data_IF_011055593294
#
_entry.id   IF_011055593294
#
_cell.length_a   1.000
_cell.length_b   1.000
_cell.length_c   1.000
_cell.angle_alpha   90.00
_cell.angle_beta   90.00
_cell.angle_gamma   90.00
#
_symmetry.space_group_name_H-M   'P 1'
#
loop_
_entity.id
_entity.type
_entity.pdbx_description
1 polymer ?
#
# COMPACT_ATOMS: atom_id res chain seq x y z
N UNK A 1 -8.08 -7.74 16.60
CA UNK A 1 -8.23 -9.77 16.68
C UNK A 1 -9.10 -10.33 17.47
N UNK A 2 -9.30 -9.60 19.02
CA UNK A 2 -10.54 -9.85 19.77
C UNK A 2 -12.54 -10.45 18.92
N UNK A 3 -12.22 -9.26 18.24
CA UNK A 3 -13.62 -9.37 17.13
C UNK A 3 -13.37 -10.35 16.28
N UNK A 4 -12.32 -11.24 15.88
CA UNK A 4 -11.87 -12.12 14.34
C UNK A 4 -11.80 -11.00 13.20
N UNK A 5 -12.19 -10.11 13.37
CA UNK A 5 -12.04 -9.00 11.96
C UNK A 5 -10.59 -8.97 11.71
N UNK A 6 -10.00 -9.25 9.94
CA UNK A 6 -8.91 -8.83 10.08
C UNK A 6 -7.96 -7.30 9.98
N UNK A 7 -7.17 -6.94 10.94
CA UNK A 7 -6.50 -5.69 10.67
C UNK A 7 -5.64 -5.46 9.55
N UNK A 8 -6.04 -4.36 9.02
CA UNK A 8 -4.99 -4.05 7.80
C UNK A 8 -4.54 -2.22 8.52
N UNK A 9 -3.40 -2.34 7.85
CA UNK A 9 -2.79 -1.04 7.88
C UNK A 9 -1.22 -0.57 7.55
N UNK A 10 -1.31 0.72 7.10
CA UNK A 10 -0.55 1.29 6.05
C UNK A 10 0.61 1.89 7.13
N UNK A 11 2.01 1.56 6.75
CA UNK A 11 3.09 2.09 7.31
C UNK A 11 3.79 3.36 6.69
N UNK A 12 3.24 3.54 5.82
CA UNK A 12 3.86 4.83 4.20
C UNK A 12 4.93 4.37 4.20
N UNK A 13 5.87 5.68 4.21
CA UNK A 13 7.08 5.54 3.70
C UNK A 13 8.32 6.04 4.92
N UNK A 14 7.83 6.01 6.36
CA UNK A 14 8.65 6.51 7.69
C UNK A 14 8.94 5.63 8.48
N UNK A 15 8.54 4.39 8.11
CA UNK A 15 8.61 3.05 9.06
C UNK A 15 10.40 2.70 9.55
N UNK A 16 10.34 2.51 11.19
CA UNK A 16 11.02 2.21 11.67
C UNK A 16 11.66 0.53 12.18
N UNK A 17 12.24 -0.22 12.17
CA UNK A 17 12.47 -1.45 12.67
C UNK A 17 11.41 -1.70 14.38
N UNK A 18 11.52 -0.50 14.69
CA UNK A 18 11.04 -0.24 16.10
C UNK A 18 9.70 -0.53 15.94
N UNK A 19 9.29 0.56 15.00
CA UNK A 19 7.63 1.12 14.92
C UNK A 19 6.80 -0.29 14.29
N UNK A 20 8.11 -1.49 13.11
CA UNK A 20 7.31 -2.26 12.72
C UNK A 20 7.46 -3.28 14.07
N UNK A 21 8.23 -3.21 14.78
CA UNK A 21 7.91 -4.54 16.13
C UNK A 21 6.91 -4.31 16.80
N UNK A 22 6.71 -3.04 17.04
CA UNK A 22 5.76 -3.00 18.40
C UNK A 22 4.64 -2.68 17.28
N UNK A 23 3.89 -2.61 16.18
CA UNK A 23 2.78 -2.58 15.74
C UNK A 23 2.52 -3.84 14.84
N UNK A 24 3.46 -4.74 14.18
CA UNK A 24 3.03 -5.67 12.99
C UNK A 24 2.60 -6.92 14.10
N UNK A 25 2.77 -6.79 15.37
CA UNK A 25 1.71 -7.98 15.88
C UNK A 25 0.31 -7.85 16.21
N UNK A 26 -0.32 -6.98 15.88
CA UNK A 26 -1.64 -6.77 16.02
C UNK A 26 -2.14 -6.71 14.53
N UNK A 27 -1.44 -6.35 13.32
CA UNK A 27 -1.45 -6.15 12.05
C UNK A 27 -2.01 -8.11 10.92
N UNK A 28 -2.73 -7.82 10.34
CA UNK A 28 -3.01 -9.03 9.82
C UNK A 28 -2.28 -8.62 8.23
N UNK A 29 -3.00 -7.58 7.63
CA UNK A 29 -2.14 -7.56 6.04
C UNK A 29 -1.48 -6.00 6.77
N UNK A 30 -0.35 -5.68 6.35
CA UNK A 30 0.98 -4.53 6.31
C UNK A 30 1.00 -4.20 4.97
N UNK A 31 0.97 -2.95 4.55
CA UNK A 31 1.25 -1.69 3.55
C UNK A 31 2.67 -1.37 3.71
N UNK A 32 3.80 -1.59 3.19
CA UNK A 32 5.25 -0.62 3.28
C UNK A 32 5.23 0.22 1.68
N UNK A 33 5.54 1.59 2.26
CA UNK A 33 5.88 2.44 1.47
C UNK A 33 7.48 2.29 1.12
N UNK A 34 7.39 1.29 -0.41
CA UNK A 34 9.43 1.07 -0.59
C UNK A 34 10.04 1.86 -1.77
N UNK A 35 9.64 2.77 -1.92
CA UNK A 35 10.20 4.05 -3.55
C UNK A 35 11.54 4.15 -3.04
N UNK A 36 11.82 4.04 -1.76
CA UNK A 36 13.15 4.88 -1.28
C UNK A 36 14.36 3.35 -1.38
N UNK A 37 13.82 2.14 -1.00
CA UNK A 37 14.43 0.85 -0.88
C UNK A 37 14.92 0.44 -2.34
N UNK A 38 16.52 0.30 -2.73
CA UNK A 38 16.66 -0.47 -3.12
C UNK A 38 16.17 -1.80 -3.76
N UNK A 39 15.96 -2.48 -4.83
CA UNK A 39 14.66 -3.63 -4.96
C UNK A 39 15.11 -5.15 -3.44
N UNK A 40 16.87 -5.23 -3.84
CA UNK A 40 16.43 -6.08 -2.91
C UNK A 40 16.59 -6.17 -1.66
N UNK A 41 16.19 -5.32 -0.85
CA UNK A 41 15.85 -5.00 0.10
C UNK A 41 14.11 -4.55 0.37
N UNK A 42 13.85 -4.82 -0.45
CA UNK A 42 12.31 -4.79 -0.62
C UNK A 42 11.73 -6.22 0.12
N UNK A 43 12.11 -7.39 -0.54
CA UNK A 43 11.48 -8.52 -0.26
C UNK A 43 12.02 -8.95 1.20
N UNK A 44 13.52 -8.39 1.54
CA UNK A 44 13.59 -8.28 3.21
C UNK A 44 12.80 -7.64 3.87
N UNK A 45 12.10 -6.40 3.51
CA UNK A 45 10.66 -5.26 4.34
C UNK A 45 9.70 -6.75 4.50
N UNK A 46 9.18 -7.56 3.54
CA UNK A 46 7.93 -8.23 3.71
C UNK A 46 8.60 -9.42 4.49
N UNK A 47 9.25 -9.33 4.24
CA UNK A 47 9.78 -10.91 5.18
C UNK A 47 10.14 -10.55 6.41
N UNK A 48 10.70 -9.20 6.66
CA UNK A 48 10.47 -8.80 8.68
C UNK A 48 8.68 -8.85 8.94
N UNK A 49 8.39 -7.88 7.72
CA UNK A 49 6.93 -8.15 8.05
C UNK A 49 5.99 -9.32 8.72
N UNK A 50 6.59 -10.37 7.64
CA UNK A 50 5.77 -11.65 7.52
C UNK A 50 6.44 -12.13 8.80
N UNK A 51 7.58 -12.15 9.96
CA UNK A 51 8.12 -12.58 10.73
C UNK A 51 7.58 -11.87 11.89
N UNK A 52 7.25 -10.69 11.68
CA UNK A 52 6.59 -10.11 12.99
C UNK A 52 5.26 -10.16 13.35
N UNK A 53 4.37 -10.91 12.18
CA UNK A 53 3.11 -11.20 12.45
C UNK A 53 2.27 -10.92 11.17
N UNK A 54 2.34 -9.75 10.45
CA UNK A 54 1.70 -9.83 9.28
C UNK A 54 1.33 -11.28 8.46
N UNK A 55 0.27 -11.37 7.96
CA UNK A 55 -0.62 -12.44 7.16
C UNK A 55 -0.41 -12.49 5.86
N UNK A 56 -0.33 -10.86 5.54
CA UNK A 56 0.09 -10.58 4.42
C UNK A 56 0.65 -9.31 4.28
N UNK A 57 2.24 -9.04 3.68
CA UNK A 57 3.13 -7.98 3.47
C UNK A 57 3.20 -7.82 1.95
N UNK A 58 2.81 -6.45 2.20
CA UNK A 58 2.48 -5.46 0.68
C UNK A 58 3.40 -4.12 0.62
N UNK A 59 4.48 -4.32 -0.49
CA UNK A 59 5.37 -3.55 -1.20
C UNK A 59 4.93 -2.65 -1.75
N UNK A 60 4.87 -1.09 -1.91
CA UNK A 60 4.62 -0.27 -3.29
C UNK A 60 5.84 0.06 -3.85
N UNK A 61 5.72 0.24 -4.58
CA UNK A 61 7.38 1.17 -5.14
C UNK A 61 7.62 1.95 -6.79
N UNK A 62 5.86 3.19 -6.45
CA UNK A 62 5.38 4.28 -7.46
C UNK A 62 5.74 3.09 -8.77
N UNK A 63 6.67 3.29 -9.97
CA UNK A 63 6.90 3.27 -11.17
C UNK A 63 7.32 1.48 -11.09
N UNK A 64 7.83 1.49 -10.15
CA UNK A 64 8.24 -0.53 -10.46
C UNK A 64 7.13 -1.05 -9.80
N UNK A 65 6.35 -1.05 -9.47
CA UNK A 65 5.19 -1.70 -9.20
C UNK A 65 4.56 -1.64 -7.53
N UNK A 66 4.44 -3.36 -7.41
CA UNK A 66 4.49 -3.92 -6.12
C UNK A 66 4.35 -4.97 -5.91
N UNK A 67 4.51 -5.78 -4.69
CA UNK A 67 5.23 -6.75 -4.38
C UNK A 67 4.49 -7.39 -3.20
N UNK A 68 3.78 -8.45 -2.92
CA UNK A 68 2.99 -8.87 -1.78
C UNK A 68 3.65 -10.40 -1.51
N UNK A 69 3.95 -10.39 -0.26
CA UNK A 69 4.50 -11.43 0.21
C UNK A 69 3.53 -12.28 1.19
N UNK A 70 3.34 -13.86 0.53
CA UNK A 70 2.00 -14.48 1.11
C UNK A 70 2.64 -15.66 1.59
N UNK A 71 2.36 -16.75 2.48
CA UNK A 71 2.70 -18.16 2.77
C UNK A 71 4.29 -18.44 1.86
N UNK A 72 5.06 -17.64 2.18
CA UNK A 72 6.10 -17.65 1.55
C UNK A 72 6.24 -17.35 0.28
N UNK A 73 5.35 -17.53 -0.32
CA UNK A 73 5.64 -16.77 -1.97
C UNK A 73 5.34 -15.53 -2.37
N UNK A 74 6.37 -14.69 -3.60
CA UNK A 74 6.73 -13.41 -3.51
C UNK A 74 5.86 -13.33 -4.92
N UNK A 75 4.70 -12.32 -5.32
CA UNK A 75 4.11 -11.56 -5.95
C UNK A 75 4.51 -10.84 -6.55
N UNK A 76 4.42 -9.85 -7.85
CA UNK A 76 4.79 -9.18 -7.91
C UNK A 76 4.02 -8.77 -9.39
N UNK A 77 3.70 -7.40 -9.33
CA UNK A 77 2.80 -6.79 -10.15
C UNK A 77 3.36 -5.36 -11.02
N UNK A 78 3.44 -5.18 -12.20
CA UNK A 78 4.08 -3.89 -12.58
C UNK A 78 2.91 -2.79 -12.29
N UNK A 79 3.37 -1.33 -12.12
CA UNK A 79 2.57 -0.50 -12.20
C UNK A 79 1.77 -0.23 -13.28
N UNK A 80 0.21 -0.16 -12.89
CA UNK A 80 -0.74 0.46 -14.03
C UNK A 80 -0.05 1.41 -15.34
N UNK A 81 -0.71 2.16 -16.45
CA UNK A 81 0.36 2.87 -16.93
C UNK A 81 -1.02 4.28 -16.72
N UNK A 82 -0.65 5.29 -16.37
CA UNK A 82 -1.50 6.14 -16.13
C UNK A 82 -1.74 6.85 -17.44
N UNK A 83 -2.69 7.33 -17.85
CA UNK A 83 -2.93 8.27 -18.84
C UNK A 83 -2.65 9.88 -19.28
N UNK A 84 -2.39 10.26 -17.99
CA UNK A 84 -1.54 11.16 -17.14
C UNK A 84 -1.61 11.50 -15.82
N UNK A 85 -0.43 11.96 -15.41
CA UNK A 85 -0.08 12.13 -13.98
C UNK A 85 -0.22 13.34 -13.72
N UNK A 86 -0.69 13.50 -12.89
CA UNK A 86 -1.09 15.24 -12.40
C UNK A 86 -0.59 15.06 -11.00
N UNK A 87 -1.02 14.28 -10.06
CA UNK A 87 0.05 13.89 -9.29
C UNK A 87 -0.20 12.98 -8.19
N UNK A 88 0.58 12.48 -7.82
CA UNK A 88 0.94 10.84 -7.33
C UNK A 88 0.53 10.87 -5.69
N UNK A 89 0.46 11.54 -5.11
CA UNK A 89 -0.61 11.98 -3.45
C UNK A 89 -1.83 11.05 -3.40
N UNK A 90 -1.84 10.00 -2.54
CA UNK A 90 -2.63 8.93 -2.19
C UNK A 90 -3.01 8.27 -3.00
N UNK A 91 -2.13 7.83 -4.48
CA UNK A 91 -1.87 6.75 -4.96
C UNK A 91 -1.55 5.25 -4.33
N UNK A 92 -1.04 5.89 -3.44
CA UNK A 92 -0.70 4.50 -2.14
C UNK A 92 -1.77 4.07 -1.55
N UNK A 93 -2.27 5.05 -0.91
CA UNK A 93 -3.89 4.47 -0.45
C UNK A 93 -4.85 4.21 -1.50
N UNK A 94 -5.48 4.73 -2.44
CA UNK A 94 -5.85 4.04 -3.50
C UNK A 94 -5.21 2.97 -4.03
N UNK A 95 -3.96 2.50 -3.89
CA UNK A 95 -3.90 1.23 -4.30
C UNK A 95 -4.36 0.12 -3.07
N UNK A 96 -3.94 0.52 -1.77
CA UNK A 96 -4.16 -0.67 -0.57
C UNK A 96 -5.73 -0.50 -0.24
N UNK A 97 -6.63 0.39 -0.44
CA UNK A 97 -8.04 0.52 -0.60
C UNK A 97 -8.68 -0.69 -1.69
N UNK A 98 -7.86 -0.47 -2.77
CA UNK A 98 -8.46 -1.26 -4.09
C UNK A 98 -7.90 -2.70 -3.45
N UNK A 99 -6.74 -2.99 -2.74
CA UNK A 99 -6.10 -4.13 -3.01
C UNK A 99 -7.24 -4.93 -1.92
N UNK A 100 -7.41 -4.30 -0.84
CA UNK A 100 -8.52 -4.53 0.64
C UNK A 100 -9.84 -5.13 -0.17
N UNK A 101 -10.39 -4.28 -0.93
CA UNK A 101 -11.51 -4.30 -1.63
C UNK A 101 -12.30 -5.60 -2.38
N UNK A 102 -10.78 -5.69 -3.34
CA UNK A 102 -10.68 -7.05 -4.34
C UNK A 102 -10.52 -7.92 -3.17
N UNK A 103 -9.72 -8.40 -2.21
CA UNK A 103 -9.81 -9.47 -1.57
C UNK A 103 -11.08 -9.61 -0.82
N UNK A 104 -11.26 -9.03 -0.38
CA UNK A 104 -13.06 -8.83 0.95
C UNK A 104 -13.47 -9.28 0.09
N UNK A 105 -14.49 -8.85 -0.88
CA UNK A 105 -15.36 -9.43 -2.31
C UNK A 105 -15.35 -10.76 -2.32
N UNK A 106 -14.28 -11.21 -2.28
CA UNK A 106 -14.04 -13.12 -2.37
C UNK A 106 -13.54 -13.70 -1.08
N UNK A 107 -14.16 -13.40 0.10
CA UNK A 107 -13.72 -13.74 1.13
C UNK A 107 -14.89 -14.65 1.70
N UNK A 108 -16.24 -14.65 1.21
CA UNK A 108 -16.85 -15.73 2.03
C UNK A 108 -17.23 -15.75 3.03
N UNK A 109 -18.13 -16.45 3.83
CA UNK A 109 -18.60 -16.03 5.33
C UNK A 109 -17.41 -16.83 6.05
N UNK A 110 -16.51 -17.38 5.61
CA UNK A 110 -15.47 -18.30 6.43
C UNK A 110 -14.22 -17.14 6.44
N UNK A 111 -14.51 -15.96 6.54
CA UNK A 111 -13.39 -14.88 6.59
C UNK A 111 -11.94 -15.00 5.61
N UNK A 112 -11.30 -13.71 5.27
CA UNK A 112 -10.57 -13.96 4.00
C UNK A 112 -9.39 -15.19 4.05
N UNK A 113 -9.00 -15.16 5.47
CA UNK A 113 -7.19 -16.32 5.96
C UNK A 113 -8.22 -17.60 5.68
N UNK A 114 -9.14 -18.21 5.74
CA UNK A 114 -9.71 -19.47 5.36
C UNK A 114 -9.16 -19.80 4.24
N UNK A 115 -9.51 -19.90 3.11
CA UNK A 115 -8.88 -20.21 1.77
C UNK A 115 -7.67 -19.83 1.20
N UNK A 116 -6.90 -20.47 0.14
CA UNK A 116 -6.19 -20.09 -0.71
C UNK A 116 -6.23 -19.07 -1.57
N UNK A 117 -5.11 -17.77 -1.04
CA UNK A 117 -5.13 -16.74 -1.99
C UNK A 117 -4.53 -16.55 -3.49
N UNK A 118 -3.54 -17.41 -3.49
CA UNK A 118 -2.55 -17.64 -4.57
C UNK A 118 -3.46 -17.27 -5.65
N UNK A 119 -4.04 -17.53 -6.10
CA UNK A 119 -4.87 -17.02 -7.24
C UNK A 119 -5.42 -15.74 -7.58
N UNK A 120 -5.88 -15.36 -6.07
CA UNK A 120 -6.50 -13.81 -5.76
C UNK A 120 -5.81 -12.70 -5.91
N UNK A 121 -4.49 -13.49 -5.34
CA UNK A 121 -3.35 -11.58 -4.61
C UNK A 121 -2.90 -11.22 -5.73
N UNK A 122 -2.60 -11.85 -7.15
CA UNK A 122 -2.14 -11.34 -8.61
C UNK A 122 -3.19 -10.29 -8.48
N UNK A 123 -4.73 -11.17 -9.22
CA UNK A 123 -5.70 -10.60 -9.76
C UNK A 123 -6.01 -9.07 -8.49
N UNK A 124 -6.07 -8.92 -7.54
CA UNK A 124 -6.13 -8.18 -6.71
C UNK A 124 -4.92 -7.00 -6.59
N UNK A 125 -3.96 -7.20 -7.13
CA UNK A 125 -2.92 -6.71 -7.37
C UNK A 125 -2.80 -5.63 -8.64
N UNK A 126 -3.32 -6.28 -9.61
CA UNK A 126 -3.46 -5.53 -11.14
C UNK A 126 -4.42 -4.56 -11.00
N UNK A 127 -6.18 -5.01 -10.27
CA UNK A 127 -7.10 -3.95 -10.12
C UNK A 127 -6.89 -2.48 -9.14
N UNK A 128 -5.50 -2.94 -7.74
CA UNK A 128 -5.06 -2.21 -7.39
C UNK A 128 -4.21 -1.17 -7.88
N UNK A 129 -3.54 -1.65 -8.86
CA UNK A 129 -2.45 -0.80 -9.85
C UNK A 129 -3.19 0.09 -10.98
N UNK A 130 -4.03 -0.34 -11.50
CA UNK A 130 -5.54 0.04 -12.10
C UNK A 130 -5.98 1.47 -11.43
N UNK A 131 -6.46 0.86 -10.51
CA UNK A 131 -6.86 2.12 -9.27
C UNK A 131 -6.33 2.99 -8.93
N UNK A 132 -5.36 2.63 -8.61
CA UNK A 132 -3.86 3.92 -8.56
C UNK A 132 -3.44 4.04 -9.28
N UNK A 133 -3.36 4.36 -10.54
CA UNK A 133 -3.20 4.75 -12.24
C UNK A 133 -4.29 5.74 -12.49
N UNK A 134 -5.86 5.79 -12.04
CA UNK A 134 -6.65 6.39 -11.99
C UNK A 134 -6.37 7.70 -11.55
N UNK A 135 -6.38 7.58 -10.18
CA UNK A 135 -5.72 8.52 -9.23
C UNK A 135 -4.55 9.57 -9.09
N UNK A 136 -3.76 8.56 -9.73
CA UNK A 136 -2.83 10.02 -10.66
C UNK A 136 -3.01 10.84 -11.74
N UNK A 137 -4.10 10.58 -12.01
CA UNK A 137 -5.15 11.63 -13.02
C UNK A 137 -5.40 12.65 -12.34
N UNK A 138 -6.01 12.70 -10.91
CA UNK A 138 -6.50 13.39 -10.19
C UNK A 138 -5.72 14.54 -9.70
N UNK A 139 -5.59 16.07 -9.49
CA UNK A 139 -4.92 16.87 -8.66
C UNK A 139 -4.91 16.71 -6.95
N UNK A 140 -4.77 15.96 -5.75
CA UNK A 140 -4.38 16.89 -4.91
C UNK A 140 -5.39 15.52 -3.63
N UNK A 141 -5.17 14.68 -4.16
CA UNK A 141 -5.04 13.20 -3.45
C UNK A 141 -6.96 12.96 -4.07
N UNK A 142 -7.11 12.40 -4.47
CA UNK A 142 -8.55 11.98 -5.62
C UNK A 142 -9.25 12.71 -5.84
N UNK A 143 -9.07 14.29 -6.07
CA UNK A 143 -9.73 15.25 -7.03
C UNK A 143 -10.70 16.09 -6.10
N UNK A 144 -10.28 16.01 -4.84
CA UNK A 144 -11.03 16.79 -3.65
C UNK A 144 -10.52 18.14 -3.17
N UNK A 145 -9.61 18.23 -3.48
CA UNK A 145 -8.40 19.65 -3.22
C UNK A 145 -9.47 20.83 -3.44
N UNK A 146 -9.47 21.95 -2.45
CA UNK A 146 -10.29 23.24 -2.13
C UNK A 146 -9.52 23.61 -2.25
N UNK A 147 -9.08 25.00 -3.01
CA UNK A 147 -7.88 26.01 -2.81
C UNK A 147 -8.53 27.13 -1.49
N UNK A 148 -7.61 27.14 -0.27
CA UNK A 148 -7.71 27.73 0.51
C UNK A 148 -7.85 29.21 0.49
N UNK A 149 -9.46 29.49 0.69
CA UNK A 149 -9.88 30.85 0.75
C UNK A 149 -8.18 32.07 1.10
N UNK A 150 -8.01 32.86 0.35
CA UNK A 150 -6.99 33.71 0.67
C UNK A 150 -5.41 33.73 0.56
N UNK A 151 -5.19 32.44 -0.13
CA UNK A 151 -4.19 31.83 -0.25
C UNK A 151 -3.97 32.67 -2.32
N UNK A 152 -3.26 33.03 -2.64
CA UNK A 152 -2.93 33.31 -3.97
C UNK A 152 -1.87 32.65 -4.67
N UNK A 153 -0.96 31.89 -3.73
CA UNK A 153 0.10 31.45 -3.81
C UNK A 153 1.16 30.27 -2.65
N UNK A 154 0.55 29.39 -2.68
CA UNK A 154 1.19 28.41 -1.86
C UNK A 154 2.94 28.33 -2.15
N UNK A 155 3.69 29.02 -0.90
CA UNK A 155 4.78 29.57 -0.93
C UNK A 155 5.39 27.57 -0.69
N UNK A 156 6.52 27.38 -1.74
CA UNK A 156 6.89 25.79 -1.30
C UNK A 156 7.46 26.03 0.17
N UNK A 157 6.93 24.99 0.53
CA UNK A 157 7.32 23.93 1.90
C UNK A 157 8.72 24.07 1.75
N UNK A 158 9.49 25.16 2.15
CA UNK A 158 11.51 24.50 2.52
C UNK A 158 11.88 23.85 2.70
N UNK A 159 12.35 23.29 1.79
CA UNK A 159 12.41 21.30 2.14
C UNK A 159 14.12 22.03 3.10
N UNK A 160 13.71 22.00 4.50
CA UNK A 160 14.33 22.12 5.32
C UNK A 160 13.85 21.61 6.79
N UNK A 161 14.21 20.20 6.41
CA UNK A 161 14.56 18.66 7.22
C UNK A 161 15.18 18.14 7.34
N UNK A 162 16.50 19.12 7.42
CA UNK A 162 17.85 18.16 7.48
C UNK A 162 17.69 18.05 9.20
N UNK A 163 17.41 16.24 9.16
CA UNK A 163 17.43 16.12 10.73
C UNK A 163 18.22 14.71 10.04
#
# INVERSE_FOLDING_TARGET
>A
KAAGLPIAFDFSDRWTPEYLQATLPWVDIALLSCSHLPAGQREQALDQARRLGAKIAVATAGQEGSWVKWEGRLFHAPAAQAAQVADTMGAGDAYFAAFLCSLLQTAGEEGLFARDLSQRIPRAMEQAAAYAAKTCALEGAFGGGVPLAGRTELTPLEKDLSL
#
